data_IF_712189656549
#
_entry.id   IF_712189656549
#
_cell.length_a   1.000
_cell.length_b   1.000
_cell.length_c   1.000
_cell.angle_alpha   90.00
_cell.angle_beta   90.00
_cell.angle_gamma   90.00
#
_symmetry.space_group_name_H-M   'P 1'
#
loop_
_entity.id
_entity.type
_entity.pdbx_description
1 polymer ?
#
# COMPACT_ATOMS: atom_id res chain seq x y z
N UNK A 1 -29.40 6.27 -17.69
CA UNK A 1 -29.99 6.89 -16.26
C UNK A 1 -28.53 7.59 -16.15
N UNK A 2 -29.09 8.64 -15.20
CA UNK A 2 -28.43 10.05 -14.61
C UNK A 2 -27.56 9.63 -13.54
N UNK A 3 -26.17 9.91 -14.16
CA UNK A 3 -25.21 9.60 -12.76
C UNK A 3 -25.56 10.43 -11.67
N UNK A 4 -25.94 9.84 -10.33
CA UNK A 4 -25.86 10.62 -9.21
C UNK A 4 -24.70 11.52 -8.96
N UNK A 5 -24.54 12.50 -8.43
CA UNK A 5 -23.33 13.09 -7.87
C UNK A 5 -22.84 12.47 -6.84
N UNK A 6 -21.43 11.70 -6.46
CA UNK A 6 -21.12 11.14 -5.40
C UNK A 6 -21.33 12.49 -3.86
N UNK A 7 -21.71 11.79 -3.39
CA UNK A 7 -22.21 13.19 -1.89
C UNK A 7 -20.66 13.34 -1.40
N UNK A 8 -20.46 14.78 -0.95
CA UNK A 8 -19.06 15.54 -0.49
C UNK A 8 -18.64 14.93 0.47
N UNK A 9 -19.08 14.09 1.18
CA UNK A 9 -18.24 13.25 2.49
C UNK A 9 -17.78 11.93 2.44
N UNK A 10 -18.56 11.48 1.07
CA UNK A 10 -18.17 10.16 0.72
C UNK A 10 -16.73 10.38 -0.26
N UNK A 11 -16.77 11.43 -0.98
CA UNK A 11 -15.68 11.66 -1.44
C UNK A 11 -14.57 11.94 -0.89
N UNK A 12 -14.68 12.69 0.04
CA UNK A 12 -13.36 13.13 1.68
C UNK A 12 -13.29 12.01 2.05
N UNK A 13 -14.28 10.45 2.51
CA UNK A 13 -13.78 9.81 3.64
C UNK A 13 -12.43 8.86 1.66
N UNK A 14 -13.11 8.67 1.26
CA UNK A 14 -12.54 7.68 -0.25
C UNK A 14 -11.11 8.59 -0.37
N UNK A 15 -11.02 9.62 -0.24
CA UNK A 15 -9.76 10.37 -0.40
C UNK A 15 -8.89 10.29 0.97
N UNK A 16 -9.45 10.73 2.07
CA UNK A 16 -8.85 9.65 3.06
C UNK A 16 -8.08 8.38 3.31
N UNK A 17 -9.02 7.59 3.02
CA UNK A 17 -8.95 6.34 3.34
C UNK A 17 -7.67 5.96 2.06
N UNK A 18 -7.27 6.41 1.02
CA UNK A 18 -6.42 6.85 0.07
C UNK A 18 -5.06 7.66 0.70
N UNK A 19 -5.09 7.60 1.63
CA UNK A 19 -4.39 9.29 2.16
C UNK A 19 -4.08 10.38 1.08
N UNK A 20 -5.05 10.64 0.05
CA UNK A 20 -4.61 11.59 -1.17
C UNK A 20 -3.86 11.34 -1.62
N UNK A 21 -3.55 9.89 -2.22
CA UNK A 21 -3.00 9.39 -3.57
C UNK A 21 -3.67 8.58 -4.18
N UNK A 22 -3.33 8.04 -5.32
CA UNK A 22 -3.47 7.41 -6.29
C UNK A 22 -3.37 5.78 -5.09
N UNK A 23 -4.56 4.99 -5.26
CA UNK A 23 -4.38 3.48 -4.72
C UNK A 23 -4.03 2.20 -5.33
N UNK A 24 -3.54 2.50 -6.52
CA UNK A 24 -2.74 1.75 -7.43
C UNK A 24 -1.17 1.46 -6.32
N UNK A 25 -0.85 1.00 -5.65
CA UNK A 25 0.22 0.51 -4.90
C UNK A 25 1.94 0.98 -5.50
N UNK A 26 1.86 1.05 -6.67
CA UNK A 26 3.22 1.16 -7.35
C UNK A 26 3.25 2.64 -7.89
N UNK A 27 1.69 3.12 -7.57
CA UNK A 27 1.62 4.76 -8.78
C UNK A 27 1.56 5.94 -7.48
N UNK A 28 2.61 6.88 -7.84
CA UNK A 28 2.49 7.60 -6.39
C UNK A 28 1.98 9.23 -6.85
N UNK A 29 0.97 8.88 -8.20
CA UNK A 29 0.37 9.60 -7.96
C UNK A 29 -0.17 10.64 -7.52
N UNK A 30 0.07 11.64 -6.74
CA UNK A 30 -0.77 12.33 -5.91
C UNK A 30 -1.79 14.23 -6.44
N UNK A 31 -1.31 14.07 -7.69
CA UNK A 31 -2.08 15.21 -7.89
C UNK A 31 -3.26 14.58 -8.61
N UNK A 32 -4.31 15.54 -8.57
CA UNK A 32 -5.56 15.57 -9.54
C UNK A 32 -6.17 13.98 -9.72
N UNK A 33 -6.62 13.51 -8.41
CA UNK A 33 -7.04 12.58 -8.20
C UNK A 33 -9.26 12.31 -8.59
N UNK A 34 -9.09 11.37 -9.54
CA UNK A 34 -10.34 11.11 -9.77
C UNK A 34 -10.97 9.70 -8.99
N UNK A 35 -12.19 10.19 -8.70
CA UNK A 35 -13.01 9.38 -7.76
C UNK A 35 -13.73 8.13 -9.11
N UNK A 36 -12.89 6.58 -8.99
CA UNK A 36 -13.56 5.25 -9.68
C UNK A 36 -14.40 4.05 -8.99
N UNK A 37 -15.22 3.91 -9.59
CA UNK A 37 -16.61 3.09 -9.39
C UNK A 37 -15.71 2.03 -9.40
N UNK A 38 -15.85 0.84 -8.62
CA UNK A 38 -15.13 -0.57 -8.77
C UNK A 38 -16.14 -1.15 -9.78
N UNK A 39 -17.68 -0.91 -9.08
CA UNK A 39 -19.08 -1.81 -9.84
C UNK A 39 -19.69 -0.43 -10.71
N UNK A 40 -19.27 -0.17 -11.77
CA UNK A 40 -19.69 0.67 -12.60
C UNK A 40 -21.43 1.66 -12.42
N UNK A 41 -21.29 3.06 -12.55
CA UNK A 41 -22.76 2.93 -12.33
C UNK A 41 -23.65 2.82 -13.84
N UNK A 42 -23.42 2.53 -14.84
CA UNK A 42 -23.86 1.69 -15.78
C UNK A 42 -24.32 0.34 -15.93
N UNK A 43 -23.93 -0.38 -14.62
CA UNK A 43 -23.89 -1.77 -13.96
C UNK A 43 -24.41 -2.07 -12.49
N UNK A 44 -25.85 -0.46 -12.70
CA UNK A 44 -25.98 0.09 -11.11
C UNK A 44 -24.96 -0.08 -9.51
N UNK A 45 -23.89 0.20 -10.00
CA UNK A 45 -23.16 0.20 -8.91
C UNK A 45 -23.41 1.73 -7.55
N UNK A 46 -23.32 1.49 -6.63
CA UNK A 46 -23.97 2.43 -5.91
C UNK A 46 -22.28 3.65 -5.07
N UNK A 47 -22.99 4.25 -5.11
CA UNK A 47 -21.80 5.55 -4.55
C UNK A 47 -21.17 5.50 -2.72
N UNK A 48 -21.68 4.06 -2.84
CA UNK A 48 -20.72 3.78 -1.16
C UNK A 48 -19.43 3.60 -1.23
N UNK A 49 -18.86 4.28 -0.05
CA UNK A 49 -17.04 3.72 0.13
C UNK A 49 -16.42 2.92 -0.54
N UNK A 50 -17.78 1.37 0.06
CA UNK A 50 -16.62 0.25 -0.52
C UNK A 50 -16.39 -0.07 -1.97
N UNK A 51 -17.27 0.31 -2.84
CA UNK A 51 -17.67 1.00 -4.45
C UNK A 51 -16.54 1.51 -4.62
N UNK A 52 -15.40 2.41 -3.98
CA UNK A 52 -15.31 4.11 -4.53
C UNK A 52 -13.93 3.39 -4.26
N UNK A 53 -12.81 4.15 -5.10
CA UNK A 53 -11.47 4.01 -4.87
C UNK A 53 -10.53 5.54 -5.36
N UNK A 54 -9.66 6.06 -5.42
CA UNK A 54 -8.96 6.90 -5.50
C UNK A 54 -8.29 6.71 -6.48
N UNK A 55 -8.07 7.19 -7.67
CA UNK A 55 -7.14 6.78 -8.95
C UNK A 55 -6.54 8.36 -9.33
N UNK A 56 -5.14 8.28 -9.66
CA UNK A 56 -4.73 9.08 -10.50
C UNK A 56 -5.13 9.16 -12.08
N UNK A 57 -5.65 10.13 -12.52
CA UNK A 57 -6.24 10.27 -13.99
C UNK A 57 -5.39 8.93 -15.13
N UNK A 58 -4.45 9.10 -15.00
CA UNK A 58 -3.37 7.83 -15.85
C UNK A 58 -3.67 6.20 -15.70
N UNK A 59 -3.71 6.11 -13.90
CA UNK A 59 -4.46 5.21 -13.56
C UNK A 59 -5.97 4.75 -13.89
N UNK A 60 -6.87 5.61 -13.75
CA UNK A 60 -8.08 5.92 -14.11
C UNK A 60 -8.38 5.44 -15.62
N UNK A 61 -7.45 5.65 -16.33
CA UNK A 61 -7.38 5.51 -17.99
C UNK A 61 -7.13 4.30 -18.36
N UNK A 62 -6.21 4.03 -17.43
CA UNK A 62 -5.21 2.57 -17.55
C UNK A 62 -6.40 1.15 -17.66
N UNK A 63 -6.96 1.67 -16.63
CA UNK A 63 -8.64 0.68 -16.11
C UNK A 63 -9.67 0.86 -17.02
N UNK A 64 -10.12 2.11 -18.08
CA UNK A 64 -10.92 1.97 -18.95
C UNK A 64 -10.32 1.39 -20.22
N UNK A 65 -8.76 1.60 -20.09
CA UNK A 65 -8.61 0.56 -21.57
C UNK A 65 -8.30 -1.00 -21.40
N UNK A 66 -8.77 -1.37 -19.82
CA UNK A 66 -8.46 -2.99 -19.77
C UNK A 66 -7.31 -3.35 -19.45
N UNK A 67 -5.97 -2.26 -19.66
CA UNK A 67 -4.84 -2.56 -19.16
C UNK A 67 -4.71 -3.11 -17.69
N UNK A 68 -5.19 -1.95 -16.78
CA UNK A 68 -5.72 -2.82 -15.13
C UNK A 68 -7.33 -3.20 -15.15
N UNK A 69 -7.01 -4.35 -14.90
CA UNK A 69 -8.23 -5.29 -14.84
C UNK A 69 -8.91 -4.71 -13.70
N UNK A 70 -10.22 -5.03 -13.42
CA UNK A 70 -11.35 -4.77 -12.25
C UNK A 70 -10.98 -5.88 -11.11
N UNK A 71 -10.57 -6.88 -11.46
CA UNK A 71 -10.03 -7.68 -9.93
C UNK A 71 -8.62 -6.91 -9.19
N UNK A 72 -7.62 -6.34 -9.94
CA UNK A 72 -6.91 -5.41 -9.62
C UNK A 72 -7.46 -4.34 -8.98
N UNK A 73 -8.19 -3.75 -9.30
CA UNK A 73 -9.00 -2.69 -8.52
C UNK A 73 -9.73 -3.01 -7.11
N UNK A 74 -10.27 -4.52 -7.33
CA UNK A 74 -10.69 -5.14 -5.83
C UNK A 74 -9.54 -5.50 -4.54
N UNK A 75 -8.68 -5.53 -5.67
CA UNK A 75 -7.44 -6.26 -4.68
C UNK A 75 -6.88 -5.17 -3.91
N UNK A 76 -6.50 -3.96 -4.11
CA UNK A 76 -6.39 -2.84 -3.80
C UNK A 76 -6.83 -2.51 -3.26
N UNK A 77 -8.40 -2.09 -2.84
CA UNK A 77 -9.33 -1.55 -2.04
C UNK A 77 -9.25 -2.35 -1.01
N UNK A 78 -9.46 -3.75 -1.24
CA UNK A 78 -9.35 -4.69 -0.19
C UNK A 78 -8.03 -4.64 0.75
N UNK A 79 -6.89 -4.06 0.13
CA UNK A 79 -5.25 -4.33 1.15
C UNK A 79 -5.68 -2.78 1.42
N UNK A 80 -6.30 -1.67 0.89
CA UNK A 80 -6.11 -0.23 1.30
C UNK A 80 -6.72 -0.25 2.63
N UNK A 81 -8.03 -0.44 2.72
CA UNK A 81 -9.24 -0.84 3.81
C UNK A 81 -8.24 -1.54 4.88
N UNK A 82 -7.33 -2.46 4.40
CA UNK A 82 -7.00 -3.35 5.72
C UNK A 82 -5.80 -2.07 6.37
N UNK A 83 -4.67 -1.76 5.62
CA UNK A 83 -3.87 -1.23 5.57
C UNK A 83 -3.77 -0.29 6.25
N UNK A 84 -4.91 0.79 6.20
CA UNK A 84 -4.98 2.19 6.46
C UNK A 84 -5.60 1.72 7.94
N UNK A 85 -6.42 0.81 8.24
CA UNK A 85 -6.57 0.62 10.00
C UNK A 85 -5.78 -0.01 10.55
N UNK A 86 -4.80 -0.45 10.07
CA UNK A 86 -3.25 -1.23 10.87
C UNK A 86 -2.41 -0.07 10.91
N UNK A 87 -2.65 0.72 9.89
CA UNK A 87 -0.97 1.63 9.51
C UNK A 87 -1.52 2.64 9.29
N UNK A 88 -0.68 4.22 9.64
CA UNK A 88 -0.77 5.41 9.57
C UNK A 88 0.06 5.40 8.03
N UNK A 89 -0.18 6.15 6.96
CA UNK A 89 0.51 6.77 5.47
C UNK A 89 1.89 6.45 5.71
N UNK A 90 2.67 6.97 6.15
CA UNK A 90 4.34 7.14 6.58
C UNK A 90 4.53 4.94 6.70
N UNK A 91 3.98 4.70 7.37
CA UNK A 91 4.13 3.03 7.63
C UNK A 91 4.00 2.42 6.72
N UNK A 92 2.96 2.92 5.56
CA UNK A 92 2.77 1.83 4.43
C UNK A 92 3.67 2.48 3.62
N UNK A 93 4.16 3.73 3.12
CA UNK A 93 5.21 4.20 2.59
C UNK A 93 6.72 3.82 2.63
N UNK A 94 6.72 3.24 4.42
CA UNK A 94 7.85 2.64 4.46
C UNK A 94 7.84 1.26 4.34
N UNK A 95 6.47 0.56 4.28
CA UNK A 95 6.69 -1.00 3.86
C UNK A 95 6.84 -0.89 2.16
N UNK A 96 6.44 -0.47 1.69
CA UNK A 96 6.42 -0.30 -0.24
C UNK A 96 7.74 0.17 -0.21
N UNK A 97 8.65 1.31 0.56
CA UNK A 97 9.66 1.62 0.06
C UNK A 97 10.62 0.20 0.86
N UNK A 98 10.38 -0.60 1.74
CA UNK A 98 11.26 -1.58 1.72
C UNK A 98 11.12 -3.14 1.08
N UNK A 99 10.19 -2.84 -0.27
CA UNK A 99 10.20 -3.43 -1.36
C UNK A 99 10.85 -3.56 -2.97
N UNK A 100 11.75 -2.11 -2.40
CA UNK A 100 12.39 -1.53 -4.01
C UNK A 100 13.82 -1.84 -3.70
N UNK A 101 14.27 -1.93 -4.71
CA UNK A 101 15.99 -2.35 -4.91
C UNK A 101 17.04 -1.46 -4.01
N UNK A 102 16.50 -0.26 -3.98
CA UNK A 102 17.42 0.90 -3.20
C UNK A 102 16.99 0.08 -1.57
N UNK A 103 16.34 -0.02 -1.08
CA UNK A 103 16.43 -0.79 0.22
C UNK A 103 17.27 -1.42 0.93
N UNK A 104 17.23 -2.62 -0.34
CA UNK A 104 18.12 -3.56 -0.59
C UNK A 104 19.73 -3.43 0.25
N UNK A 105 20.19 -2.50 -0.53
CA UNK A 105 21.66 -1.83 -0.11
C UNK A 105 21.74 -0.77 0.68
N UNK A 106 20.64 -0.64 1.47
CA UNK A 106 20.26 0.55 2.47
C UNK A 106 21.09 0.35 3.76
N UNK A 107 21.68 1.42 4.21
CA UNK A 107 22.28 0.44 5.97
C UNK A 107 22.22 1.68 6.55
N UNK A 108 21.63 1.43 7.61
CA UNK A 108 21.00 2.87 8.99
C UNK A 108 21.71 2.45 9.84
N UNK A 109 21.78 3.73 10.72
CA UNK A 109 22.08 3.61 12.41
C UNK A 109 21.05 2.25 12.96
N UNK A 110 21.17 2.25 14.24
CA UNK A 110 19.91 1.86 15.06
C UNK A 110 19.16 2.92 15.47
N UNK A 111 19.38 4.15 15.15
CA UNK A 111 18.44 5.09 15.46
C UNK A 111 17.23 5.10 14.14
N UNK A 112 17.76 4.85 13.37
CA UNK A 112 17.14 4.91 11.84
C UNK A 112 16.28 3.74 11.95
N UNK A 113 16.32 2.52 11.97
CA UNK A 113 15.82 1.22 12.59
C UNK A 113 14.19 0.91 12.86
N UNK A 114 14.51 2.51 14.19
CA UNK A 114 13.38 3.01 14.94
C UNK A 114 12.14 3.29 13.87
N UNK A 115 12.27 4.11 12.91
CA UNK A 115 11.58 3.96 11.60
C UNK A 115 10.41 2.64 11.39
N UNK A 116 10.91 1.65 11.35
CA UNK A 116 10.17 0.78 11.23
C UNK A 116 10.08 0.03 12.16
N UNK A 117 10.26 0.53 13.24
CA UNK A 117 9.41 0.10 14.40
C UNK A 117 7.58 -0.62 14.58
N UNK A 118 7.00 -0.09 13.77
CA UNK A 118 5.58 -0.92 13.64
C UNK A 118 5.75 -2.13 12.53
N UNK A 119 6.33 -2.24 11.72
CA UNK A 119 6.30 -2.97 10.48
C UNK A 119 7.18 -4.59 11.49
N UNK A 120 8.10 -3.84 11.91
CA UNK A 120 8.82 -4.89 12.97
C UNK A 120 8.08 -5.87 14.11
N UNK A 121 7.60 -4.60 14.55
CA UNK A 121 6.39 -5.38 15.65
C UNK A 121 5.11 -5.72 15.32
N UNK A 122 5.09 -5.89 13.85
CA UNK A 122 3.55 -6.65 13.67
C UNK A 122 4.17 -7.69 12.71
N UNK A 123 5.68 -7.92 12.79
CA UNK A 123 6.13 -9.17 11.89
C UNK A 123 6.52 -9.14 10.83
N UNK A 124 5.74 -7.90 9.82
CA UNK A 124 6.21 -7.61 8.43
C UNK A 124 7.98 -7.36 8.24
N UNK A 125 8.13 -6.59 9.37
CA UNK A 125 10.02 -6.85 8.86
C UNK A 125 10.92 -7.09 9.84
N UNK A 126 11.99 -7.24 9.27
CA UNK A 126 12.94 -7.60 10.62
C UNK A 126 14.43 -7.02 10.52
N UNK A 127 15.47 -7.05 11.01
CA UNK A 127 16.76 -6.51 11.25
C UNK A 127 18.24 -7.56 11.26
N UNK A 128 18.68 -7.19 10.44
CA UNK A 128 19.97 -7.93 10.30
C UNK A 128 20.77 -6.78 10.18
N UNK A 129 22.10 -7.23 11.10
CA UNK A 129 23.19 -6.51 11.14
C UNK A 129 24.05 -6.77 10.40
N UNK A 130 24.48 -5.29 9.58
CA UNK A 130 25.32 -4.74 8.07
C UNK A 130 26.74 -4.69 8.20
N UNK A 131 26.85 -3.95 9.22
CA UNK A 131 28.29 -3.42 9.45
C UNK A 131 28.66 -3.87 11.14
N UNK A 132 29.64 -3.99 11.25
CA UNK A 132 29.89 -4.16 13.08
C UNK A 132 31.48 -3.76 12.84
N UNK A 133 32.02 -2.52 13.35
CA UNK A 133 32.84 -1.75 13.83
C UNK A 133 33.06 -2.10 15.31
N UNK A 134 33.62 -3.00 15.93
CA UNK A 134 34.36 -2.87 17.01
C UNK A 134 35.87 -2.17 17.64
N UNK A 135 35.68 -0.74 17.37
CA UNK A 135 37.18 0.20 17.16
C UNK A 135 36.71 0.79 19.05
N UNK A 136 37.24 0.24 19.66
CA UNK A 136 37.14 1.21 21.20
C UNK A 136 37.37 2.36 21.05
N UNK A 137 37.69 3.56 19.56
CA UNK A 137 37.28 4.49 19.18
C UNK A 137 35.92 5.44 18.89
N UNK A 138 35.76 4.27 17.89
CA UNK A 138 34.26 4.41 17.25
C UNK A 138 33.33 3.36 17.01
N UNK A 139 32.80 3.26 17.45
CA UNK A 139 31.53 2.16 17.57
C UNK A 139 31.32 2.80 16.42
N UNK A 140 30.53 1.75 15.20
CA UNK A 140 29.74 1.42 13.79
C UNK A 140 29.32 0.51 14.05
N UNK A 141 27.72 0.00 13.96
CA UNK A 141 27.06 -0.58 14.13
C UNK A 141 25.72 -0.41 12.83
N UNK A 142 25.97 -0.76 11.54
CA UNK A 142 24.79 -0.52 11.07
C UNK A 142 23.70 -1.55 10.83
N UNK A 143 22.88 -1.68 9.92
CA UNK A 143 21.44 -2.67 9.81
C UNK A 143 21.36 -2.30 8.99
N UNK A 144 20.37 -3.56 8.08
CA UNK A 144 19.63 -3.54 7.07
C UNK A 144 18.15 -3.85 7.40
N UNK A 145 16.98 -3.17 7.23
CA UNK A 145 15.74 -3.51 7.58
C UNK A 145 15.31 -4.44 6.29
N UNK A 146 14.87 -5.59 6.46
CA UNK A 146 14.73 -6.35 5.19
C UNK A 146 12.89 -7.27 5.84
N UNK A 147 12.06 -7.20 4.42
CA UNK A 147 11.03 -7.98 4.55
C UNK A 147 11.14 -9.20 5.11
N UNK A 148 10.09 -10.04 6.44
CA UNK A 148 10.07 -11.18 6.30
C UNK A 148 9.08 -11.66 5.12
N UNK A 149 9.29 -12.80 5.04
CA UNK A 149 8.28 -14.07 4.45
C UNK A 149 7.19 -13.41 3.97
N UNK A 150 6.51 -13.31 5.44
CA UNK A 150 5.37 -12.77 5.00
C UNK A 150 5.43 -11.53 5.04
N UNK A 151 5.55 -10.71 5.18
CA UNK A 151 5.79 -9.27 4.17
C UNK A 151 6.10 -9.46 3.11
N UNK A 152 6.84 -9.76 2.57
CA UNK A 152 6.93 -10.22 0.84
C UNK A 152 5.78 -10.69 0.16
N UNK A 153 5.21 -11.88 0.79
CA UNK A 153 3.74 -12.23 0.34
C UNK A 153 2.85 -11.03 0.41
N UNK A 154 2.90 -10.00 1.26
CA UNK A 154 1.95 -9.11 1.50
C UNK A 154 1.99 -8.13 0.38
N UNK A 155 3.49 -7.89 0.16
CA UNK A 155 4.05 -6.89 -0.97
C UNK A 155 3.02 -7.43 -2.12
N UNK A 156 4.12 -8.86 -2.64
CA UNK A 156 3.49 -9.20 -3.43
C UNK A 156 2.37 -9.54 -4.15
N UNK A 157 1.00 -9.94 -2.93
CA UNK A 157 -0.29 -9.84 -3.59
C UNK A 157 -0.84 -8.68 -3.47
N UNK A 158 -0.07 -7.44 -2.90
CA UNK A 158 -0.95 -5.99 -3.05
C UNK A 158 -0.75 -5.45 -4.60
N UNK A 159 0.72 -5.56 -4.73
CA UNK A 159 1.37 -5.18 -6.02
C UNK A 159 0.88 -5.20 -7.59
N UNK A 160 0.59 -6.96 -7.17
CA UNK A 160 0.09 -7.66 -8.34
C UNK A 160 -1.39 -7.31 -8.95
N UNK A 161 -1.95 -7.11 -7.38
CA UNK A 161 -3.44 -7.01 -7.87
C UNK A 161 -4.46 -8.04 -8.17
N UNK A 162 -3.94 -9.37 -7.46
CA UNK A 162 -4.27 -10.93 -7.59
C UNK A 162 -5.11 -10.69 -6.38
N UNK A 163 -6.28 -10.54 -7.02
CA UNK A 163 -7.51 -10.75 -5.86
C UNK A 163 -7.62 -12.41 -4.61
N UNK A 164 -7.18 -13.30 -5.36
CA UNK A 164 -7.44 -14.48 -4.63
C UNK A 164 -5.68 -15.03 -3.73
N UNK A 165 -4.98 -14.03 -4.38
CA UNK A 165 -3.39 -14.24 -3.51
C UNK A 165 -3.95 -13.01 -2.47
N UNK A 166 -4.43 -12.14 -2.27
CA UNK A 166 -5.01 -11.04 -1.42
C UNK A 166 -6.04 -11.75 0.08
N UNK A 167 -6.97 -12.49 -0.69
CA UNK A 167 -7.86 -13.12 0.15
C UNK A 167 -7.17 -14.16 0.42
N UNK A 168 -6.04 -15.07 0.61
CA UNK A 168 -5.21 -16.04 0.84
C UNK A 168 -4.40 -15.19 2.52
N UNK A 169 -3.67 -14.17 2.46
CA UNK A 169 -3.22 -13.27 2.93
C UNK A 169 -4.41 -13.27 4.29
N UNK A 170 -5.41 -12.52 4.11
CA UNK A 170 -6.65 -12.31 5.57
C UNK A 170 -7.14 -13.48 5.49
N UNK A 171 -7.62 -14.36 4.49
CA UNK A 171 -7.80 -15.77 5.17
C UNK A 171 -7.45 -16.72 6.06
N UNK A 172 -5.91 -17.03 6.01
CA UNK A 172 -5.39 -17.63 7.13
C UNK A 172 -5.04 -16.81 8.48
N UNK A 173 -5.95 -15.91 8.67
CA UNK A 173 -5.99 -15.03 9.79
C UNK A 173 -6.75 -15.71 11.22
N UNK A 174 -7.53 -17.10 11.01
CA UNK A 174 -8.13 -17.69 11.79
C UNK A 174 -7.25 -18.75 12.59
#
# INVERSE_FOLDING_TARGET
MKRRSIPNNTALNVLTEAGYRCAVPTCRGILALDIHHIVEVSENGGNDQGNLLALCPTCHALFHRGEIRRDSIYAWKAMLVSLSRAFDTSTIDDLLFLATPEAQDLKISADGVLKFSKLIASGLATIDLAIRNHNPNHYLYLYRVILTPRGQQLISAWTSGDRSAVAAIFGNAT
#
